data_IF_737788014163
#
_entry.id   IF_737788014163
#
_cell.length_a   1.000
_cell.length_b   1.000
_cell.length_c   1.000
_cell.angle_alpha   90.00
_cell.angle_beta   90.00
_cell.angle_gamma   90.00
#
_symmetry.space_group_name_H-M   'P 1'
#
loop_
_entity.id
_entity.type
_entity.pdbx_description
1 polymer ?
#
# COMPACT_ATOMS: atom_id res chain seq x y z
N UNK A 1 24.03 19.50 -24.26
CA UNK A 1 22.72 19.39 -24.98
C UNK A 1 22.79 18.29 -25.00
N UNK A 2 22.18 17.28 -23.92
CA UNK A 2 21.82 15.93 -23.85
C UNK A 2 20.37 15.89 -25.06
N UNK A 3 20.72 14.64 -25.44
CA UNK A 3 19.67 14.30 -26.09
C UNK A 3 17.89 13.54 -25.22
N UNK A 4 17.15 13.94 -25.39
CA UNK A 4 16.07 14.38 -25.29
C UNK A 4 15.26 13.42 -26.21
N UNK A 5 15.89 12.09 -26.58
CA UNK A 5 14.88 11.22 -27.64
C UNK A 5 15.00 10.25 -26.35
N UNK A 6 15.17 10.01 -25.48
CA UNK A 6 15.25 8.68 -24.82
C UNK A 6 13.40 8.47 -24.42
N UNK A 7 13.34 7.03 -24.94
CA UNK A 7 12.05 6.66 -24.06
C UNK A 7 11.56 6.83 -22.68
N UNK A 8 10.23 6.97 -22.71
CA UNK A 8 10.20 7.49 -21.48
C UNK A 8 10.43 6.34 -20.49
N UNK A 9 10.65 6.15 -19.08
CA UNK A 9 10.73 4.68 -18.44
C UNK A 9 9.78 3.76 -18.43
N UNK A 10 9.82 3.14 -18.38
CA UNK A 10 8.81 1.83 -18.42
C UNK A 10 8.50 1.48 -17.54
N UNK A 11 9.30 1.86 -15.98
CA UNK A 11 8.74 1.74 -14.67
C UNK A 11 8.57 2.75 -13.87
N UNK A 12 8.18 2.91 -12.67
CA UNK A 12 7.68 4.21 -11.51
C UNK A 12 7.76 3.53 -10.48
N UNK A 13 9.23 3.80 -9.54
CA UNK A 13 8.57 3.05 -8.28
C UNK A 13 8.28 4.29 -7.03
N UNK A 14 7.06 3.88 -6.64
CA UNK A 14 6.67 4.16 -5.30
C UNK A 14 6.99 3.91 -4.02
N UNK A 15 7.78 4.81 -3.57
CA UNK A 15 8.43 4.42 -1.89
C UNK A 15 7.44 4.83 -0.68
N UNK A 16 6.39 4.00 -1.18
CA UNK A 16 5.00 4.82 0.74
C UNK A 16 5.64 3.76 1.32
N UNK A 17 6.41 4.57 1.92
CA UNK A 17 7.14 3.17 3.53
C UNK A 17 5.74 4.34 4.49
N UNK A 18 5.49 3.36 5.36
CA UNK A 18 4.10 3.93 6.22
C UNK A 18 5.14 5.07 7.10
N UNK A 19 4.43 5.87 7.92
CA UNK A 19 5.43 7.12 8.73
C UNK A 19 5.59 6.70 9.61
N UNK A 20 6.93 6.86 10.59
CA UNK A 20 7.76 6.60 11.60
C UNK A 20 6.52 7.48 12.91
N UNK A 21 6.06 5.92 13.49
CA UNK A 21 4.98 6.36 14.15
C UNK A 21 3.49 5.62 14.18
N UNK A 22 3.35 4.89 12.94
CA UNK A 22 2.43 4.52 12.60
C UNK A 22 1.64 2.90 13.20
N UNK A 23 2.40 2.35 13.51
CA UNK A 23 2.48 0.69 14.46
C UNK A 23 1.36 1.24 15.73
N UNK A 24 0.64 2.20 16.01
CA UNK A 24 0.42 2.36 17.92
C UNK A 24 -1.26 2.13 17.57
N UNK A 25 -2.03 2.35 16.26
CA UNK A 25 -3.33 2.41 16.24
C UNK A 25 -4.33 1.30 16.18
N UNK A 26 -3.73 -0.12 16.30
CA UNK A 26 -4.60 -1.41 16.10
C UNK A 26 -4.02 -1.71 17.57
N UNK A 27 -4.17 -1.20 18.95
CA UNK A 27 -3.90 -1.86 20.07
C UNK A 27 -5.35 -2.80 20.47
N UNK A 28 -6.48 -2.68 20.03
CA UNK A 28 -7.18 -4.10 20.06
C UNK A 28 -7.41 -5.30 19.73
N UNK A 29 -6.95 -5.54 18.71
CA UNK A 29 -6.75 -6.88 18.19
C UNK A 29 -5.71 -7.22 17.56
N UNK A 30 -4.61 -6.69 17.86
CA UNK A 30 -2.84 -7.17 17.86
C UNK A 30 -3.07 -7.47 19.22
N UNK A 31 -3.81 -7.49 20.51
CA UNK A 31 -3.11 -8.20 21.44
C UNK A 31 -3.98 -9.69 21.60
N UNK A 32 -4.91 -10.22 20.99
CA UNK A 32 -5.63 -11.19 20.47
C UNK A 32 -4.73 -13.30 20.36
N UNK A 33 -3.63 -12.66 19.52
CA UNK A 33 -2.54 -13.25 19.47
C UNK A 33 -1.71 -13.64 20.77
N UNK A 34 -1.47 -12.42 21.25
CA UNK A 34 -0.32 -12.26 22.70
C UNK A 34 -1.14 -12.74 23.85
N UNK A 35 -2.18 -12.47 24.09
CA UNK A 35 -3.25 -13.47 24.84
C UNK A 35 -3.64 -15.29 24.71
N UNK A 36 -3.40 -15.41 23.34
CA UNK A 36 -3.53 -16.62 23.13
C UNK A 36 -2.47 -17.55 23.19
N UNK A 37 -1.27 -16.80 23.21
CA UNK A 37 0.21 -17.64 23.00
C UNK A 37 0.23 -17.79 24.59
N UNK A 38 0.55 -16.81 25.20
CA UNK A 38 0.25 -16.16 26.67
C UNK A 38 -0.37 -18.01 27.17
N UNK A 39 -1.69 -18.09 26.90
CA UNK A 39 -2.94 -18.90 27.04
C UNK A 39 -1.86 -20.50 27.18
N UNK A 40 -1.64 -20.59 26.32
CA UNK A 40 -1.01 -22.36 25.77
C UNK A 40 0.67 -22.12 26.46
N UNK A 41 1.23 -21.25 26.36
CA UNK A 41 2.61 -20.89 27.56
C UNK A 41 2.15 -21.48 28.79
N UNK A 42 1.32 -20.97 29.34
CA UNK A 42 0.97 -21.07 30.87
C UNK A 42 0.19 -22.68 30.98
N UNK A 43 -0.34 -22.99 29.78
CA UNK A 43 -1.02 -24.63 30.26
C UNK A 43 0.39 -25.21 30.09
N UNK A 44 1.78 -25.14 28.94
CA UNK A 44 2.71 -26.09 28.55
C UNK A 44 3.66 -25.84 30.07
N UNK A 45 3.58 -24.44 30.92
CA UNK A 45 4.51 -24.30 32.14
C UNK A 45 3.87 -25.21 33.30
N UNK A 46 2.19 -25.52 33.27
CA UNK A 46 1.75 -26.01 34.46
C UNK A 46 1.90 -27.75 34.13
N UNK A 47 1.68 -28.16 32.57
CA UNK A 47 1.76 -29.42 32.46
C UNK A 47 2.87 -30.56 32.51
N UNK A 48 3.67 -29.96 31.68
CA UNK A 48 5.26 -30.61 31.86
C UNK A 48 6.24 -30.02 32.61
N UNK A 49 6.72 -28.65 32.23
CA UNK A 49 7.75 -27.64 33.43
C UNK A 49 7.89 -26.38 33.24
N UNK A 50 8.37 -25.71 33.40
CA UNK A 50 8.66 -23.86 33.80
C UNK A 50 9.15 -23.97 32.32
N UNK A 51 10.53 -24.85 32.15
CA UNK A 51 11.33 -24.49 30.99
C UNK A 51 10.70 -24.72 29.43
N UNK A 52 9.98 -26.25 29.64
CA UNK A 52 9.06 -26.56 28.34
C UNK A 52 8.22 -25.37 27.97
N UNK A 53 7.86 -24.77 29.04
CA UNK A 53 6.59 -23.29 28.57
C UNK A 53 7.20 -22.11 28.12
N UNK A 54 8.14 -22.08 28.32
CA UNK A 54 9.55 -20.96 27.91
C UNK A 54 10.00 -21.38 26.08
N UNK A 55 10.28 -22.77 26.16
CA UNK A 55 10.94 -22.58 24.81
C UNK A 55 9.64 -22.22 23.87
N UNK A 56 8.25 -23.28 24.14
CA UNK A 56 6.88 -22.77 23.47
C UNK A 56 6.91 -21.37 23.48
N UNK A 57 7.17 -20.11 24.18
CA UNK A 57 6.82 -19.00 24.38
C UNK A 57 7.82 -18.68 22.99
N UNK A 58 9.39 -19.02 23.55
CA UNK A 58 10.15 -18.31 22.41
C UNK A 58 10.21 -18.86 21.01
N UNK A 59 9.65 -20.25 20.76
CA UNK A 59 9.41 -20.83 19.79
C UNK A 59 8.20 -20.05 18.59
N UNK A 60 7.27 -19.47 19.62
CA UNK A 60 5.73 -19.13 19.17
C UNK A 60 6.17 -17.46 18.90
N UNK A 61 7.07 -16.76 19.38
CA UNK A 61 7.48 -15.04 19.25
C UNK A 61 8.39 -15.26 17.51
N UNK A 62 9.22 -16.42 17.91
CA UNK A 62 10.26 -16.74 16.65
C UNK A 62 9.39 -16.67 15.77
N UNK A 63 8.26 -17.51 15.25
CA UNK A 63 7.73 -17.88 14.43
C UNK A 63 6.69 -16.65 13.89
N UNK A 64 6.40 -16.08 15.07
CA UNK A 64 4.79 -15.04 15.07
C UNK A 64 5.92 -14.14 14.04
N UNK A 65 7.73 -13.77 14.70
CA UNK A 65 8.45 -12.85 13.83
C UNK A 65 8.34 -13.30 12.71
N UNK A 66 8.81 -14.31 12.02
CA UNK A 66 8.82 -15.09 10.25
C UNK A 66 7.99 -14.48 9.70
N UNK A 67 6.92 -15.28 10.33
CA UNK A 67 6.05 -15.24 9.59
C UNK A 67 5.03 -13.73 9.57
N UNK A 68 5.12 -12.96 10.76
CA UNK A 68 4.91 -11.25 10.38
C UNK A 68 6.10 -10.45 9.81
N UNK A 69 6.23 -11.01 8.57
CA UNK A 69 7.16 -10.43 7.70
C UNK A 69 6.09 -9.50 7.09
N UNK A 70 6.60 -8.05 6.98
CA UNK A 70 5.56 -6.99 6.91
C UNK A 70 5.24 -7.14 5.30
N UNK A 71 4.20 -6.79 4.95
CA UNK A 71 3.84 -6.68 3.28
C UNK A 71 4.80 -5.13 2.93
N UNK A 72 5.81 -5.48 3.46
CA UNK A 72 7.13 -4.19 3.04
C UNK A 72 7.30 -4.39 1.60
N UNK A 73 7.14 -3.64 0.81
CA UNK A 73 7.64 -3.29 -0.92
C UNK A 73 7.28 -2.22 -1.29
N UNK A 74 8.20 -1.45 -2.00
CA UNK A 74 7.77 -0.56 -3.15
C UNK A 74 6.80 -0.92 -4.36
N UNK A 75 5.83 -0.38 -4.55
CA UNK A 75 5.03 -0.46 -5.71
C UNK A 75 5.45 0.12 -6.82
N UNK A 76 5.60 -1.17 -8.02
CA UNK A 76 6.34 -1.00 -8.95
C UNK A 76 4.85 -0.52 -9.88
N UNK A 77 5.18 0.34 -10.66
CA UNK A 77 4.55 0.51 -11.42
C UNK A 77 5.02 0.66 -13.18
N UNK A 78 4.57 -0.35 -13.96
CA UNK A 78 5.15 -0.74 -14.99
C UNK A 78 4.08 -1.03 -16.25
N UNK A 79 4.61 0.16 -17.55
CA UNK A 79 3.82 0.54 -18.39
C UNK A 79 4.13 -1.03 -19.93
N UNK A 80 3.50 -1.57 -20.06
CA UNK A 80 3.65 -2.44 -20.93
C UNK A 80 2.63 -2.83 -21.72
N UNK A 81 2.06 -2.00 -22.89
CA UNK A 81 0.53 -2.13 -23.41
C UNK A 81 -0.53 -1.85 -22.63
N UNK A 82 -0.53 -2.37 -21.04
CA UNK A 82 -0.76 -2.48 -19.76
C UNK A 82 -0.13 -1.61 -18.83
N UNK A 83 -0.99 -1.30 -17.74
CA UNK A 83 -0.59 -0.50 -16.45
C UNK A 83 -0.34 -1.86 -15.76
N UNK A 84 0.56 -2.56 -15.03
CA UNK A 84 1.12 -3.57 -14.34
C UNK A 84 1.34 -2.68 -13.39
N UNK A 85 0.84 -3.55 -11.98
CA UNK A 85 0.98 -2.94 -10.43
C UNK A 85 1.53 -4.35 -10.02
N UNK A 86 2.76 -3.89 -9.19
CA UNK A 86 3.55 -5.09 -8.42
C UNK A 86 3.99 -4.96 -6.96
N UNK A 87 4.30 -5.59 -5.98
CA UNK A 87 4.79 -4.80 -5.30
C UNK A 87 6.45 -6.09 -5.30
N UNK A 88 7.53 -4.87 -5.18
CA UNK A 88 9.06 -5.02 -5.53
C UNK A 88 8.86 -6.62 -4.73
N UNK A 89 9.03 -7.32 -4.20
CA UNK A 89 9.00 -8.55 -3.04
C UNK A 89 8.37 -9.65 -3.60
N UNK A 90 6.90 -9.37 -4.28
CA UNK A 90 6.29 -10.04 -4.61
C UNK A 90 6.70 -10.27 -6.85
N UNK A 91 6.42 -11.83 -6.65
CA UNK A 91 6.70 -12.36 -8.52
C UNK A 91 5.18 -12.30 -9.44
N UNK A 92 3.76 -11.78 -8.38
CA UNK A 92 2.48 -11.85 -8.94
C UNK A 92 1.81 -10.27 -8.90
N UNK A 93 1.73 -9.91 -10.02
CA UNK A 93 1.14 -8.68 -9.96
C UNK A 93 -0.19 -7.97 -9.57
N UNK A 94 -0.09 -7.39 -8.28
CA UNK A 94 -1.25 -6.76 -7.81
C UNK A 94 -2.54 -6.62 -8.70
N UNK A 95 -2.59 -6.62 -10.04
CA UNK A 95 -3.29 -5.80 -10.78
C UNK A 95 -2.49 -5.79 -12.20
N UNK A 96 -3.30 -6.06 -13.46
CA UNK A 96 -3.13 -5.60 -14.88
C UNK A 96 -4.57 -4.78 -15.07
N UNK A 97 -4.21 -3.57 -15.86
CA UNK A 97 -4.94 -2.63 -16.25
C UNK A 97 -4.84 -2.45 -17.75
N UNK A 98 -6.04 -2.26 -18.32
CA UNK A 98 -5.25 -1.42 -20.05
C UNK A 98 -5.10 -0.42 -19.43
N UNK A 99 -4.67 0.76 -20.49
CA UNK A 99 -3.89 1.87 -20.03
C UNK A 99 -5.27 2.95 -20.17
N UNK A 100 -6.42 2.34 -21.16
CA UNK A 100 -7.69 3.25 -21.93
C UNK A 100 -8.60 3.10 -20.80
N UNK A 101 -8.63 1.92 -19.85
CA UNK A 101 -9.56 1.33 -19.21
C UNK A 101 -8.98 2.50 -17.27
N UNK A 102 -7.77 2.86 -17.92
CA UNK A 102 -7.37 3.82 -16.63
C UNK A 102 -8.05 5.27 -16.43
N UNK A 103 -9.17 5.26 -15.86
CA UNK A 103 -10.29 6.75 -15.73
C UNK A 103 -9.69 7.95 -15.17
N UNK A 104 -8.59 7.92 -14.02
CA UNK A 104 -7.98 8.82 -13.27
C UNK A 104 -7.14 8.02 -12.20
N UNK A 105 -6.28 9.12 -11.63
CA UNK A 105 -5.38 8.62 -10.46
C UNK A 105 -6.29 10.07 -9.34
N UNK A 106 -6.51 9.29 -8.49
CA UNK A 106 -7.00 9.85 -7.67
C UNK A 106 -6.63 9.81 -6.06
N UNK A 107 -7.06 10.45 -5.03
CA UNK A 107 -6.59 10.37 -3.63
C UNK A 107 -8.22 10.10 -2.90
N UNK A 108 -7.89 8.84 -2.39
CA UNK A 108 -9.04 8.67 -1.00
C UNK A 108 -8.41 8.92 0.38
N UNK A 109 -9.40 9.83 0.63
CA UNK A 109 -8.98 10.42 1.96
C UNK A 109 -10.13 9.91 3.07
N UNK A 110 -9.08 9.97 4.22
CA UNK A 110 -10.13 9.57 5.53
C UNK A 110 -9.71 10.10 6.75
N UNK A 111 -10.57 11.01 6.82
CA UNK A 111 -10.50 12.24 8.31
C UNK A 111 -10.32 11.03 9.42
N UNK A 112 -9.95 10.85 10.24
CA UNK A 112 -10.28 10.45 11.74
C UNK A 112 -10.03 11.58 13.04
N UNK A 113 -11.35 11.36 13.36
CA UNK A 113 -11.58 12.51 14.84
C UNK A 113 -10.50 11.77 15.50
N UNK A 114 -10.01 13.01 16.10
CA UNK A 114 -9.14 12.78 17.12
C UNK A 114 -9.79 12.45 18.87
N UNK A 115 -9.13 12.09 19.49
CA UNK A 115 -9.02 11.41 20.51
C UNK A 115 -9.93 12.98 21.44
N UNK A 116 -9.96 13.02 23.14
CA UNK A 116 -10.15 13.80 23.73
C UNK A 116 -9.04 14.70 23.61
N UNK A 117 -8.97 15.88 23.08
CA UNK A 117 -8.10 16.58 22.99
C UNK A 117 -7.08 16.72 21.44
N UNK A 118 -7.21 15.73 20.78
CA UNK A 118 -6.51 15.94 19.87
C UNK A 118 -7.02 16.47 18.20
N UNK A 119 -6.28 16.91 17.19
CA UNK A 119 -6.60 17.74 15.99
C UNK A 119 -7.35 16.19 15.51
N UNK A 120 -7.95 16.42 14.15
CA UNK A 120 -8.38 15.13 13.61
C UNK A 120 -7.17 15.34 12.63
N UNK A 121 -6.81 14.00 12.10
CA UNK A 121 -5.76 13.46 11.17
C UNK A 121 -6.32 12.78 10.09
N UNK A 122 -5.94 13.55 9.16
CA UNK A 122 -6.40 13.13 7.49
C UNK A 122 -5.54 11.70 7.40
N UNK A 123 -5.66 10.66 6.74
CA UNK A 123 -4.96 10.01 6.14
C UNK A 123 -5.64 9.34 4.76
N UNK A 124 -4.34 9.12 3.71
CA UNK A 124 -4.70 8.86 2.68
C UNK A 124 -4.26 8.36 1.61
N UNK A 125 -4.93 7.77 0.54
CA UNK A 125 -4.00 6.91 -0.50
C UNK A 125 -4.53 6.78 -1.64
N UNK A 126 -3.15 6.43 -2.33
CA UNK A 126 -3.88 6.79 -3.98
C UNK A 126 -4.49 5.35 -4.66
N UNK A 127 -5.68 6.19 -5.41
CA UNK A 127 -6.55 5.30 -6.02
C UNK A 127 -6.32 5.52 -7.64
N UNK A 128 -6.17 4.30 -8.38
CA UNK A 128 -5.95 4.26 -9.58
C UNK A 128 -7.69 3.72 -10.29
N UNK A 129 -8.64 4.50 -10.83
CA UNK A 129 -9.76 4.59 -10.92
C UNK A 129 -10.00 3.63 -12.43
N UNK A 130 -10.57 2.52 -12.41
CA UNK A 130 -10.75 1.85 -13.16
C UNK A 130 -12.32 1.84 -13.99
N UNK A 131 -12.57 1.57 -15.58
CA UNK A 131 -13.89 1.57 -16.40
C UNK A 131 -14.29 0.00 -15.46
N UNK A 132 -13.93 -0.68 -15.33
CA UNK A 132 -14.09 -2.38 -15.11
C UNK A 132 -13.72 -1.99 -13.43
N UNK A 133 -15.01 -1.75 -12.73
CA UNK A 133 -14.78 -1.97 -11.44
C UNK A 133 -14.20 -1.01 -10.05
N UNK A 134 -13.74 -1.79 -9.16
CA UNK A 134 -13.28 -1.10 -8.13
C UNK A 134 -11.86 -0.44 -8.19
N UNK A 135 -11.32 0.69 -7.03
CA UNK A 135 -10.50 1.14 -7.95
C UNK A 135 -8.86 -0.04 -7.30
N UNK A 136 -7.58 0.38 -7.72
CA UNK A 136 -6.61 -0.08 -6.98
C UNK A 136 -5.75 0.79 -6.09
N UNK A 137 -5.57 0.78 -5.04
CA UNK A 137 -5.60 1.61 -4.33
C UNK A 137 -3.81 0.75 -4.08
N UNK A 138 -2.82 2.02 -4.10
CA UNK A 138 -1.39 1.86 -3.71
C UNK A 138 -0.49 2.95 -3.33
N UNK A 139 -0.20 3.16 -2.48
CA UNK A 139 -0.63 1.82 -1.88
C UNK A 139 -1.79 1.42 -0.99
N UNK A 140 -1.93 -0.01 0.07
CA UNK A 140 -3.08 -0.52 0.06
C UNK A 140 -3.25 -0.06 1.71
N UNK A 141 -2.71 0.51 2.50
CA UNK A 141 -2.07 1.57 3.53
C UNK A 141 -2.31 2.82 3.35
N UNK A 142 -3.16 3.92 4.34
CA UNK A 142 -3.07 5.23 4.38
C UNK A 142 -1.51 5.95 4.62
N UNK A 143 -1.54 7.12 3.71
CA UNK A 143 -0.04 7.73 4.15
C UNK A 143 -0.52 8.93 4.35
N UNK A 144 0.39 10.09 4.65
CA UNK A 144 0.03 11.62 4.90
C UNK A 144 -0.23 12.27 3.52
N UNK A 145 -0.98 13.07 3.73
CA UNK A 145 -1.67 13.90 2.46
C UNK A 145 -0.49 14.14 1.57
N UNK A 146 0.50 14.87 1.75
CA UNK A 146 1.97 15.28 1.56
C UNK A 146 2.25 14.49 0.60
N UNK A 147 3.08 13.11 1.12
CA UNK A 147 3.00 12.05 0.39
C UNK A 147 2.57 11.82 -1.04
N UNK A 148 1.35 11.54 -0.62
CA UNK A 148 0.11 11.04 -2.04
C UNK A 148 0.09 11.98 -2.83
N UNK A 149 0.03 13.09 -2.38
CA UNK A 149 0.06 14.38 -3.49
C UNK A 149 1.55 14.33 -4.19
N UNK A 150 2.41 14.08 -3.40
CA UNK A 150 3.74 13.72 -4.83
C UNK A 150 3.65 12.71 -5.29
N UNK A 151 2.84 11.45 -4.80
CA UNK A 151 3.12 10.27 -5.37
C UNK A 151 1.93 10.70 -6.78
N UNK A 152 0.71 11.23 -6.99
CA UNK A 152 -0.20 11.24 -7.71
C UNK A 152 0.25 12.32 -9.06
N UNK A 153 1.01 13.21 -8.52
CA UNK A 153 1.84 13.72 -9.27
C UNK A 153 2.64 12.72 -10.57
N UNK A 154 3.47 12.27 -9.30
CA UNK A 154 4.09 11.21 -10.29
C UNK A 154 3.81 10.26 -11.13
N UNK A 155 2.75 9.91 -10.47
CA UNK A 155 2.16 8.99 -11.36
C UNK A 155 1.37 9.45 -12.78
N UNK A 156 0.75 10.17 -12.27
CA UNK A 156 0.09 11.56 -13.57
C UNK A 156 0.74 11.36 -14.49
N UNK A 157 2.27 11.93 -14.27
CA UNK A 157 3.38 12.40 -15.30
C UNK A 157 3.60 11.04 -15.89
N UNK A 158 3.84 10.19 -15.12
CA UNK A 158 4.46 8.72 -15.85
C UNK A 158 3.64 8.42 -17.03
N UNK A 159 2.18 7.73 -16.43
CA UNK A 159 1.40 7.95 -17.39
C UNK A 159 0.69 8.31 -18.32
N UNK A 160 0.94 9.61 -18.71
CA UNK A 160 0.58 10.53 -19.63
C UNK A 160 2.03 10.41 -20.12
N UNK A 161 3.25 10.19 -19.96
CA UNK A 161 4.28 10.11 -20.83
C UNK A 161 3.79 8.71 -21.77
N UNK A 162 3.49 7.64 -21.25
CA UNK A 162 2.81 6.50 -21.80
C UNK A 162 1.70 6.74 -22.69
N UNK A 163 0.97 8.09 -23.08
CA UNK A 163 -0.48 8.45 -23.86
C UNK A 163 -1.25 7.95 -23.38
N UNK A 164 -1.48 7.86 -21.84
CA UNK A 164 -2.65 8.08 -21.16
C UNK A 164 -3.02 9.53 -20.78
N UNK A 165 -4.44 9.66 -21.00
CA UNK A 165 -5.25 11.04 -20.47
C UNK A 165 -5.88 10.92 -19.20
N UNK A 166 -6.85 11.78 -18.21
CA UNK A 166 -7.75 11.54 -17.94
C UNK A 166 -8.71 11.82 -18.55
N UNK A 167 -9.68 11.15 -17.78
CA UNK A 167 -11.25 10.86 -18.22
C UNK A 167 -11.75 12.53 -18.45
N UNK A 168 -11.66 13.69 -18.32
CA UNK A 168 -12.02 14.82 -18.18
C UNK A 168 -11.02 15.14 -19.41
N UNK A 169 -9.67 15.23 -19.48
CA UNK A 169 -9.19 15.50 -20.56
C UNK A 169 -9.64 14.66 -21.81
N UNK A 170 -9.91 13.33 -21.98
CA UNK A 170 -10.27 13.08 -23.01
C UNK A 170 -11.58 13.49 -23.33
N UNK A 171 -12.52 13.80 -22.51
CA UNK A 171 -14.09 14.37 -22.96
C UNK A 171 -13.64 15.47 -23.94
N UNK A 172 -12.90 16.38 -23.09
CA UNK A 172 -12.85 17.71 -23.72
C UNK A 172 -12.07 17.49 -25.42
N UNK A 173 -11.02 16.21 -25.46
CA UNK A 173 -10.36 16.24 -26.82
C UNK A 173 -11.56 15.71 -27.99
N UNK A 174 -12.63 14.75 -27.46
CA UNK A 174 -13.31 14.43 -28.43
C UNK A 174 -14.61 15.16 -28.60
N UNK A 175 -14.89 16.04 -27.68
CA UNK A 175 -16.10 17.33 -28.10
C UNK A 175 -15.40 17.92 -28.78
N UNK A 176 -14.12 18.34 -29.27
CA UNK A 176 -13.00 19.08 -29.96
C UNK A 176 -13.20 18.71 -31.50
N UNK A 177 -13.18 17.39 -31.62
CA UNK A 177 -13.18 17.02 -32.85
C UNK A 177 -14.75 16.54 -33.85
#
# INVERSE_FOLDING_TARGET
MGDMTGDPPRELLVDAAPAPGDSSDGSGSAMAPIVLTALVAGGAAKLVSPTAGLVCLFAAIALWLVVKKPDEGRFVLRVDGALVVTRERRAEPIARVALDDVLDVTLDRETRAGGRGGAPTERVRLAVERASGEPIFMPAERITPIEAQEWQGKVRVFLRAHGWLPRDERALRASAS
#
